data_IF_467732987660
#
_entry.id   IF_467732987660
#
_cell.length_a   1.000
_cell.length_b   1.000
_cell.length_c   1.000
_cell.angle_alpha   90.00
_cell.angle_beta   90.00
_cell.angle_gamma   90.00
#
_symmetry.space_group_name_H-M   'P 1'
#
loop_
_entity.id
_entity.type
_entity.pdbx_description
1 polymer ?
#
# COMPACT_ATOMS: atom_id res chain seq x y z
N UNK A 1 -14.20 4.64 -3.14
CA UNK A 1 -13.32 3.21 -2.98
C UNK A 1 -13.37 2.94 -1.47
N UNK A 2 -13.50 2.04 -1.12
CA UNK A 2 -14.00 1.32 0.21
C UNK A 2 -12.42 0.17 0.11
N UNK A 3 -11.75 -0.09 1.50
CA UNK A 3 -10.72 -1.11 1.52
C UNK A 3 -11.47 -1.15 3.03
N UNK A 4 -11.80 -2.92 3.07
CA UNK A 4 -12.79 -3.46 3.97
C UNK A 4 -12.15 -3.66 5.23
N UNK A 5 -10.47 -3.56 5.05
CA UNK A 5 -9.53 -3.95 6.72
C UNK A 5 -8.67 -2.63 6.89
N UNK A 6 -9.35 -1.68 6.00
CA UNK A 6 -8.27 -0.29 6.05
C UNK A 6 -9.34 0.81 6.96
N UNK A 7 -8.60 2.00 7.81
CA UNK A 7 -9.35 3.55 8.20
C UNK A 7 -8.66 3.77 7.30
N UNK A 8 -9.64 4.58 6.29
CA UNK A 8 -9.42 5.68 5.36
C UNK A 8 -9.07 7.05 5.72
N UNK A 9 -8.22 7.94 5.23
CA UNK A 9 -8.43 9.25 5.17
C UNK A 9 -9.04 10.12 4.35
N UNK A 10 -8.99 11.54 4.32
CA UNK A 10 -9.90 12.40 3.19
C UNK A 10 -9.01 11.95 1.93
N UNK A 11 -9.54 12.13 0.39
CA UNK A 11 -9.16 12.33 -0.18
C UNK A 11 -8.73 13.57 -0.57
N UNK A 12 -7.09 13.70 -1.10
CA UNK A 12 -6.70 14.94 -1.63
C UNK A 12 -6.21 15.12 -2.84
N UNK A 13 -6.10 16.35 -3.32
CA UNK A 13 -5.53 16.56 -4.81
C UNK A 13 -4.10 16.92 -4.56
N UNK A 14 -3.08 16.12 -5.52
CA UNK A 14 -1.75 16.18 -5.52
C UNK A 14 -1.13 16.80 -6.49
N UNK A 15 -0.41 17.55 -6.49
CA UNK A 15 0.49 18.28 -7.94
C UNK A 15 2.31 17.44 -7.85
N UNK A 16 2.97 17.62 -9.06
CA UNK A 16 3.96 17.14 -9.51
C UNK A 16 4.90 17.83 -8.80
N UNK A 17 4.39 18.97 -8.39
CA UNK A 17 5.40 20.74 -8.23
C UNK A 17 4.45 21.64 -7.38
N UNK A 18 5.10 22.09 -6.45
CA UNK A 18 4.35 23.09 -5.43
C UNK A 18 3.56 24.57 -6.51
N UNK A 19 2.26 24.49 -6.39
CA UNK A 19 1.44 25.34 -7.10
C UNK A 19 1.17 24.91 -8.33
N UNK A 20 1.34 23.72 -8.81
CA UNK A 20 1.03 23.02 -10.01
C UNK A 20 0.15 22.46 -9.79
N UNK A 21 -1.06 22.44 -11.23
CA UNK A 21 -2.49 21.73 -11.15
C UNK A 21 -1.89 20.56 -11.16
N UNK A 22 -2.98 19.32 -10.10
CA UNK A 22 -3.33 18.33 -9.79
C UNK A 22 -3.08 17.68 -10.89
N UNK A 23 -2.01 16.39 -11.12
CA UNK A 23 -2.33 15.49 -11.68
C UNK A 23 -2.31 14.07 -11.00
N UNK A 24 -3.35 13.88 -10.19
CA UNK A 24 -3.51 12.93 -9.07
C UNK A 24 -4.26 12.91 -7.89
N UNK A 25 -4.53 12.05 -7.39
CA UNK A 25 -5.39 12.35 -5.63
C UNK A 25 -4.74 10.81 -5.23
N UNK A 26 -5.03 11.31 -3.61
CA UNK A 26 -4.03 10.31 -2.76
C UNK A 26 -5.14 10.24 -1.36
N UNK A 27 -5.18 8.90 -1.68
CA UNK A 27 -6.21 8.55 0.09
C UNK A 27 -4.97 7.96 0.87
N UNK A 28 -5.19 8.40 1.78
CA UNK A 28 -4.31 7.53 3.03
C UNK A 28 -5.27 6.30 3.65
N UNK A 29 -4.56 5.93 4.54
CA UNK A 29 -5.15 4.34 4.26
C UNK A 29 -4.27 3.85 5.51
N UNK A 30 -5.28 3.02 6.24
CA UNK A 30 -4.40 2.28 7.92
C UNK A 30 -4.82 0.89 7.93
N UNK A 31 -3.91 0.55 8.12
CA UNK A 31 -4.18 -1.47 8.28
C UNK A 31 -4.02 -1.92 10.10
N UNK A 32 -4.73 -1.27 11.14
CA UNK A 32 -4.20 -1.93 12.64
C UNK A 32 -3.03 -0.58 12.90
N UNK A 33 -2.19 -1.55 13.37
CA UNK A 33 -0.66 -1.22 13.96
C UNK A 33 0.25 -2.25 12.85
N UNK A 34 -0.36 -2.48 12.05
CA UNK A 34 0.17 -3.44 11.24
C UNK A 34 1.62 -2.78 10.01
N UNK A 35 0.39 -1.78 9.45
CA UNK A 35 1.34 -0.77 8.04
C UNK A 35 0.04 0.42 8.29
N UNK A 36 0.53 1.36 7.32
CA UNK A 36 -0.06 2.56 6.48
C UNK A 36 0.15 2.46 5.33
N UNK A 37 0.00 3.51 4.66
CA UNK A 37 -0.09 3.86 3.18
C UNK A 37 -0.90 4.45 2.47
N UNK A 38 -0.91 4.92 1.42
CA UNK A 38 -1.25 6.11 0.70
C UNK A 38 -1.91 5.14 -0.60
N UNK A 39 -2.85 5.49 -1.46
CA UNK A 39 -3.34 5.05 -2.51
C UNK A 39 -3.93 6.37 -3.39
N UNK A 40 -2.80 6.11 -4.78
CA UNK A 40 -2.08 7.49 -5.66
C UNK A 40 -2.25 7.24 -6.58
N UNK A 41 -4.12 7.79 -7.14
CA UNK A 41 -4.80 7.73 -8.34
C UNK A 41 -4.61 8.36 -9.47
N UNK A 42 -3.71 8.50 -10.93
CA UNK A 42 -3.27 9.22 -11.32
C UNK A 42 -4.21 9.64 -11.86
N UNK A 43 -4.57 10.74 -12.86
CA UNK A 43 -5.39 10.89 -13.92
C UNK A 43 -5.70 10.60 -14.87
N UNK A 44 -4.54 9.41 -15.33
CA UNK A 44 -4.81 8.97 -16.40
C UNK A 44 -5.61 7.49 -16.22
N UNK A 45 -5.83 7.44 -14.95
CA UNK A 45 -6.46 5.97 -14.49
C UNK A 45 -5.67 5.21 -13.66
N UNK A 46 -4.69 5.25 -13.64
CA UNK A 46 -3.41 4.41 -12.97
C UNK A 46 -3.80 4.54 -11.44
N UNK A 47 -3.92 3.39 -10.44
CA UNK A 47 -3.62 3.53 -9.33
C UNK A 47 -2.01 2.87 -8.72
N UNK A 48 -1.88 3.24 -7.63
CA UNK A 48 -0.58 2.69 -6.81
C UNK A 48 -0.82 2.84 -5.43
N UNK A 49 -0.58 1.56 -4.85
CA UNK A 49 -0.52 1.37 -3.32
C UNK A 49 1.02 1.40 -2.68
N UNK A 50 1.15 2.23 -2.32
CA UNK A 50 2.50 2.86 -1.09
C UNK A 50 1.88 1.41 0.23
N UNK A 51 2.81 0.91 0.23
CA UNK A 51 2.88 -0.02 2.09
C UNK A 51 3.71 0.67 3.14
N UNK A 52 3.77 0.72 3.52
CA UNK A 52 4.92 1.46 4.52
C UNK A 52 4.32 0.75 5.97
N UNK A 53 5.40 -0.73 5.70
CA UNK A 53 5.43 -1.99 7.16
C UNK A 53 5.52 -0.82 8.48
N UNK A 54 5.03 -1.21 10.00
CA UNK A 54 5.81 -0.84 10.81
C UNK A 54 6.42 -1.70 11.79
N UNK A 55 6.72 -2.90 11.04
CA UNK A 55 7.47 -3.89 11.54
C UNK A 55 8.62 -3.59 10.81
N UNK A 56 9.91 -4.14 11.77
CA UNK A 56 11.20 -3.60 11.15
C UNK A 56 11.65 -4.99 10.19
N UNK A 57 12.07 -4.61 9.27
CA UNK A 57 12.04 -5.80 8.34
C UNK A 57 12.28 -5.15 6.47
N UNK A 58 13.13 -5.68 5.71
CA UNK A 58 13.12 -5.22 4.68
C UNK A 58 12.54 -6.34 3.34
N UNK A 59 11.53 -5.14 2.28
CA UNK A 59 10.69 -6.25 1.46
C UNK A 59 11.41 -6.83 0.59
N UNK A 60 12.16 -5.99 0.26
CA UNK A 60 13.09 -6.19 -0.81
C UNK A 60 13.68 -7.93 -1.20
N UNK A 61 14.10 -8.91 -0.42
CA UNK A 61 14.19 -10.35 -0.29
C UNK A 61 13.09 -11.18 -0.34
N UNK A 62 11.53 -10.66 0.14
CA UNK A 62 10.93 -11.43 0.23
C UNK A 62 9.88 -10.79 -0.94
N UNK A 63 9.92 -10.50 -1.81
CA UNK A 63 9.16 -9.33 -2.94
C UNK A 63 8.37 -10.78 -3.96
N UNK A 64 9.42 -11.64 -3.86
CA UNK A 64 9.56 -13.26 -4.55
C UNK A 64 8.23 -13.84 -3.75
N UNK A 65 7.98 -13.75 -2.52
CA UNK A 65 6.70 -14.44 -1.77
C UNK A 65 5.94 -13.81 -1.62
N UNK A 66 5.83 -12.64 -2.54
CA UNK A 66 4.05 -12.06 -2.53
C UNK A 66 3.51 -12.59 -3.17
N UNK A 67 2.06 -13.10 -3.07
CA UNK A 67 0.97 -13.75 -3.84
C UNK A 67 0.34 -12.10 -4.27
N UNK A 68 0.28 -11.10 -4.31
CA UNK A 68 -0.42 -9.88 -5.07
C UNK A 68 -1.02 -10.32 -6.03
N UNK A 69 -2.17 -9.53 -6.68
CA UNK A 69 -2.44 -9.72 -7.97
C UNK A 69 -2.20 -8.31 -8.27
N UNK A 70 -1.70 -7.14 -7.76
CA UNK A 70 -1.18 -6.09 -8.28
C UNK A 70 0.48 -6.37 -8.59
N UNK A 71 0.62 -5.53 -9.24
CA UNK A 71 1.78 -5.64 -9.64
C UNK A 71 3.21 -4.97 -9.19
N UNK A 72 4.05 -5.38 -8.40
CA UNK A 72 4.94 -4.56 -7.40
C UNK A 72 5.77 -4.10 -8.53
N UNK A 73 6.48 -2.64 -8.15
CA UNK A 73 6.82 -1.98 -9.21
C UNK A 73 8.14 -1.16 -8.72
N UNK A 74 8.03 -1.19 -7.19
CA UNK A 74 9.62 -0.67 -6.03
C UNK A 74 9.13 -1.57 -5.22
N UNK A 75 10.39 -2.00 -4.15
CA UNK A 75 10.68 -2.00 -2.82
C UNK A 75 11.56 -1.44 -1.81
N UNK A 76 12.25 -0.77 -1.06
CA UNK A 76 12.95 -0.21 -0.62
C UNK A 76 12.81 -0.39 0.95
N UNK A 77 13.27 -1.03 1.80
CA UNK A 77 12.94 -1.25 3.38
C UNK A 77 11.79 -1.81 3.65
N UNK A 78 10.77 -0.99 4.59
CA UNK A 78 9.69 -1.05 5.01
C UNK A 78 8.32 -0.67 4.24
N UNK A 79 9.11 -0.42 3.05
CA UNK A 79 7.58 0.24 1.91
C UNK A 79 8.05 -0.44 0.76
N UNK A 80 7.09 -0.80 0.10
CA UNK A 80 6.61 -1.40 -1.00
C UNK A 80 5.57 -0.77 -1.84
N UNK A 81 5.62 -0.57 -3.31
CA UNK A 81 5.12 -0.14 -4.20
C UNK A 81 4.17 -0.82 -5.29
N UNK A 82 3.07 -1.25 -5.42
CA UNK A 82 2.25 -2.06 -5.95
C UNK A 82 1.58 -1.13 -6.73
N UNK A 83 1.34 -1.19 -8.06
CA UNK A 83 1.00 -1.05 -9.27
C UNK A 83 -0.49 -1.57 -9.51
N UNK A 84 -2.08 -1.23 -9.04
CA UNK A 84 -3.13 -1.50 -8.20
C UNK A 84 -4.55 -1.71 -9.13
N UNK A 85 -5.47 -2.64 -8.95
CA UNK A 85 -6.82 -2.13 -9.64
C UNK A 85 -7.62 -2.24 -8.32
N UNK A 86 -8.36 -1.30 -8.66
CA UNK A 86 -9.84 -1.11 -7.46
C UNK A 86 -10.55 -2.42 -7.17
N UNK A 87 -10.54 -3.54 -7.90
CA UNK A 87 -10.87 -5.07 -8.43
C UNK A 87 -10.22 -5.58 -7.14
N UNK A 88 -8.65 -5.22 -7.27
CA UNK A 88 -7.75 -6.28 -6.28
C UNK A 88 -7.41 -5.73 -4.79
N UNK A 89 -7.51 -4.25 -4.83
CA UNK A 89 -7.04 -3.62 -3.41
C UNK A 89 -7.75 -4.40 -2.40
N UNK A 90 -8.67 -5.03 -2.26
CA UNK A 90 -9.62 -5.94 -1.35
C UNK A 90 -8.81 -6.78 -0.90
N UNK A 91 -8.24 -7.30 -1.99
CA UNK A 91 -7.63 -9.01 -1.85
C UNK A 91 -6.44 -8.75 -1.34
N UNK A 92 -5.79 -8.14 -1.81
CA UNK A 92 -3.76 -7.46 -1.46
C UNK A 92 -3.75 -7.33 -0.29
N UNK A 93 -4.76 -6.20 0.24
CA UNK A 93 -4.49 -5.35 1.14
C UNK A 93 -4.75 -6.23 2.69
N UNK A 94 -5.82 -7.28 2.15
CA UNK A 94 -6.16 -8.72 3.19
C UNK A 94 -4.59 -9.50 3.58
N UNK A 95 -4.58 -9.89 1.96
CA UNK A 95 -3.08 -10.55 2.02
C UNK A 95 -1.79 -10.60 2.78
N UNK A 96 -1.76 -8.94 2.50
CA UNK A 96 -0.85 -8.25 3.19
C UNK A 96 -0.92 -8.00 4.87
N UNK A 97 -2.31 -7.89 5.00
CA UNK A 97 -2.24 -7.45 6.78
C UNK A 97 -2.31 -9.18 6.84
N UNK A 98 -2.67 -10.18 6.59
CA UNK A 98 -2.57 -12.20 7.00
C UNK A 98 -1.08 -12.17 6.88
N UNK A 99 -0.56 -11.31 5.75
CA UNK A 99 1.18 -11.96 5.91
C UNK A 99 1.84 -11.51 6.87
N UNK A 100 1.59 -10.07 7.36
CA UNK A 100 2.45 -9.06 8.21
C UNK A 100 2.11 -9.62 9.83
N UNK A 101 1.04 -10.25 9.96
CA UNK A 101 0.62 -11.02 11.21
C UNK A 101 1.39 -11.96 11.61
N UNK A 102 1.68 -13.05 10.94
CA UNK A 102 2.03 -14.09 10.71
C UNK A 102 4.12 -13.72 11.07
N UNK A 103 4.16 -12.79 10.13
CA UNK A 103 5.70 -12.57 10.41
C UNK A 103 6.08 -11.82 11.95
N UNK A 104 4.96 -10.74 12.42
CA UNK A 104 4.74 -10.46 13.71
C UNK A 104 4.60 -11.44 14.71
N UNK A 105 3.85 -12.22 14.50
CA UNK A 105 3.85 -13.83 15.70
C UNK A 105 4.79 -14.42 15.88
N UNK A 106 5.97 -14.87 14.03
CA UNK A 106 6.91 -15.77 14.11
C UNK A 106 8.13 -15.72 14.62
N UNK A 107 7.70 -13.69 15.03
CA UNK A 107 9.22 -12.91 16.06
C UNK A 107 8.98 -13.08 16.94
N UNK A 108 7.57 -13.55 18.12
CA UNK A 108 7.72 -13.92 19.58
C UNK A 108 8.59 -15.08 20.01
N UNK A 109 8.53 -16.13 19.22
CA UNK A 109 9.20 -17.03 19.59
C UNK A 109 10.65 -16.94 19.37
#
# INVERSE_FOLDING_TARGET
MKIDEAELGEEKPVSERPGGKPFAREIDYRVGDLFWGKIHIRNSGKMYMLVTSKIPFNWKPLVKDLKLKGKIVDSAGGFLWVQEDEKYINDDVKFLKDYLEKMKNSKKE
#
